data_IF_250768299220
#
_entry.id   IF_250768299220
#
_cell.length_a   1.000
_cell.length_b   1.000
_cell.length_c   1.000
_cell.angle_alpha   90.00
_cell.angle_beta   90.00
_cell.angle_gamma   90.00
#
_symmetry.space_group_name_H-M   'P 1'
#
loop_
_entity.id
_entity.type
_entity.pdbx_description
1 polymer ?
#
# COMPACT_ATOMS: atom_id res chain seq x y z
N UNK A 1 23.27 -49.16 68.16
CA UNK A 1 21.52 -49.51 67.49
C UNK A 1 21.27 -48.66 66.65
N UNK A 2 21.40 -49.32 65.43
CA UNK A 2 21.16 -48.72 64.25
C UNK A 2 19.85 -49.42 64.24
N UNK A 3 18.31 -49.17 63.85
CA UNK A 3 18.25 -48.56 62.12
C UNK A 3 17.55 -47.95 61.76
N UNK A 4 17.99 -46.97 60.81
CA UNK A 4 17.55 -46.88 59.45
C UNK A 4 15.67 -46.42 59.09
N UNK A 5 15.15 -45.09 58.68
CA UNK A 5 14.42 -45.45 57.13
C UNK A 5 14.22 -43.79 57.00
N UNK A 6 14.87 -43.49 55.60
CA UNK A 6 14.23 -43.23 54.34
C UNK A 6 13.64 -41.35 54.34
N UNK A 7 14.13 -40.83 53.15
CA UNK A 7 13.86 -40.99 52.15
C UNK A 7 14.73 -39.77 50.92
N UNK A 8 15.83 -40.37 50.66
CA UNK A 8 15.71 -39.99 48.86
C UNK A 8 15.68 -38.49 48.74
N UNK A 9 16.59 -37.75 47.92
CA UNK A 9 17.82 -38.47 46.72
C UNK A 9 17.79 -37.34 45.66
N UNK A 10 19.54 -37.05 45.27
CA UNK A 10 19.86 -36.41 43.78
C UNK A 10 19.49 -35.24 43.74
N UNK A 11 20.05 -34.10 43.71
CA UNK A 11 20.21 -33.42 42.55
C UNK A 11 20.97 -34.16 41.11
N UNK A 12 20.45 -33.39 40.24
CA UNK A 12 20.85 -33.65 39.10
C UNK A 12 20.94 -32.31 38.29
N UNK A 13 21.93 -32.06 37.81
CA UNK A 13 22.35 -31.18 36.59
C UNK A 13 21.29 -30.22 36.07
N UNK A 14 21.40 -28.65 36.28
CA UNK A 14 20.87 -27.58 35.75
C UNK A 14 20.94 -27.98 33.94
N UNK A 15 20.28 -28.82 33.09
CA UNK A 15 20.21 -28.93 31.94
C UNK A 15 19.83 -27.66 31.29
N UNK A 16 20.92 -26.92 30.89
CA UNK A 16 20.29 -25.69 29.79
C UNK A 16 20.33 -26.43 28.14
N UNK A 17 19.00 -26.61 28.16
CA UNK A 17 18.60 -26.98 26.47
C UNK A 17 19.04 -25.75 25.95
N UNK A 18 20.60 -25.82 25.07
CA UNK A 18 20.95 -25.22 24.27
C UNK A 18 20.07 -25.53 23.03
N UNK A 19 18.77 -25.13 22.48
CA UNK A 19 18.45 -25.31 21.11
C UNK A 19 19.80 -24.74 20.66
N UNK A 20 20.33 -25.46 19.51
CA UNK A 20 21.07 -25.53 18.16
C UNK A 20 20.18 -25.03 17.68
N UNK A 21 19.63 -23.41 17.20
CA UNK A 21 19.17 -23.01 16.59
C UNK A 21 20.04 -23.41 15.22
N UNK A 22 19.75 -24.00 13.89
CA UNK A 22 20.73 -24.03 12.98
C UNK A 22 20.21 -22.85 12.11
N UNK A 23 21.16 -21.95 12.78
CA UNK A 23 21.55 -21.07 11.89
C UNK A 23 21.72 -21.16 10.22
N UNK A 24 21.71 -21.14 9.41
CA UNK A 24 22.27 -21.52 7.77
C UNK A 24 23.24 -20.47 7.66
N UNK A 25 24.16 -21.12 7.70
CA UNK A 25 25.74 -20.65 7.99
C UNK A 25 25.55 -19.17 6.54
N UNK A 26 25.15 -19.48 5.64
CA UNK A 26 25.08 -19.14 3.98
C UNK A 26 24.05 -17.87 3.89
N UNK A 27 22.84 -17.80 4.59
CA UNK A 27 22.04 -17.09 4.86
C UNK A 27 21.77 -16.48 5.57
N UNK A 28 21.49 -14.68 5.45
CA UNK A 28 20.46 -13.43 6.43
C UNK A 28 19.26 -14.24 6.89
N UNK A 29 18.60 -15.02 6.86
CA UNK A 29 17.06 -15.58 7.02
C UNK A 29 17.13 -15.82 8.38
N UNK A 30 16.74 -14.60 9.33
CA UNK A 30 16.91 -14.20 10.96
C UNK A 30 18.43 -14.52 11.42
N UNK A 31 19.79 -13.42 10.85
CA UNK A 31 20.70 -13.66 11.42
C UNK A 31 21.26 -11.76 11.03
N UNK A 32 19.98 -10.91 10.78
CA UNK A 32 20.51 -9.64 10.59
C UNK A 32 20.83 -8.93 12.48
N UNK A 33 21.92 -8.28 11.96
CA UNK A 33 22.82 -7.70 12.82
C UNK A 33 23.52 -8.61 14.00
N UNK A 34 23.70 -9.77 13.08
CA UNK A 34 24.72 -10.75 14.03
C UNK A 34 25.54 -10.12 14.12
N UNK A 35 26.91 -10.52 15.50
CA UNK A 35 27.98 -9.84 15.68
C UNK A 35 29.24 -10.74 14.38
N UNK A 36 30.17 -10.12 14.24
CA UNK A 36 31.11 -11.33 13.28
C UNK A 36 31.50 -12.47 14.05
N UNK A 37 31.46 -13.46 13.24
CA UNK A 37 31.98 -14.87 13.64
C UNK A 37 32.77 -15.24 12.93
N UNK A 38 33.83 -15.57 12.98
CA UNK A 38 35.44 -16.68 12.11
C UNK A 38 34.71 -17.72 11.47
N UNK A 39 33.90 -18.19 12.51
CA UNK A 39 33.40 -19.73 11.68
C UNK A 39 32.15 -19.95 10.39
N UNK A 40 31.81 -18.41 9.99
CA UNK A 40 30.45 -18.26 9.43
C UNK A 40 31.55 -17.79 7.83
N UNK A 41 30.32 -18.70 6.70
CA UNK A 41 30.86 -18.03 5.46
C UNK A 41 30.17 -17.40 5.20
N UNK A 42 29.75 -16.29 5.34
CA UNK A 42 29.41 -14.87 5.55
C UNK A 42 28.42 -14.54 6.55
N UNK A 43 28.16 -13.16 6.43
CA UNK A 43 27.78 -12.09 7.39
C UNK A 43 26.74 -11.89 7.05
N UNK A 44 26.07 -11.10 8.19
CA UNK A 44 24.78 -10.23 8.15
C UNK A 44 24.90 -9.21 8.96
N UNK A 45 26.33 -9.01 9.45
CA UNK A 45 26.57 -7.91 10.69
C UNK A 45 26.16 -6.00 9.51
N UNK A 46 25.67 -4.81 9.90
CA UNK A 46 25.68 -3.79 9.48
C UNK A 46 26.81 -3.28 8.67
N UNK A 47 28.27 -3.67 8.76
CA UNK A 47 29.64 -3.52 8.57
C UNK A 47 29.97 -4.75 7.12
N UNK A 48 29.02 -5.51 6.48
CA UNK A 48 29.92 -6.97 6.02
C UNK A 48 30.14 -6.01 4.45
N UNK A 49 29.22 -5.08 4.00
CA UNK A 49 29.50 -4.20 2.95
C UNK A 49 31.03 -4.05 2.49
N UNK A 50 31.39 -3.02 4.26
CA UNK A 50 32.75 -2.58 4.16
C UNK A 50 33.84 -3.65 3.79
N UNK A 51 33.90 -4.85 4.19
CA UNK A 51 34.68 -5.61 5.02
C UNK A 51 34.36 -7.03 3.27
N UNK A 52 33.74 -7.01 2.51
CA UNK A 52 33.01 -7.91 1.46
C UNK A 52 33.04 -9.40 1.88
N UNK A 53 32.38 -9.27 2.68
CA UNK A 53 31.83 -10.57 3.23
C UNK A 53 30.25 -10.79 3.71
N UNK A 54 29.51 -9.96 2.98
CA UNK A 54 28.01 -10.18 3.02
C UNK A 54 27.59 -11.74 2.65
N UNK A 55 26.53 -11.89 3.35
CA UNK A 55 25.66 -12.94 2.69
C UNK A 55 24.85 -12.76 1.20
N UNK A 56 24.65 -13.78 0.26
CA UNK A 56 24.29 -13.21 -0.73
C UNK A 56 22.65 -12.63 -1.21
N UNK A 57 21.94 -12.84 0.50
CA UNK A 57 20.55 -12.84 0.76
C UNK A 57 20.66 -11.94 1.91
N UNK A 58 21.76 -10.73 1.97
CA UNK A 58 21.71 -10.36 3.06
C UNK A 58 20.73 -8.81 2.89
N UNK A 59 20.82 -8.02 1.33
CA UNK A 59 19.89 -7.08 1.27
C UNK A 59 18.51 -7.73 1.29
N UNK A 60 18.04 -8.82 1.15
CA UNK A 60 17.01 -9.35 0.90
C UNK A 60 16.30 -9.30 2.46
N UNK A 61 17.11 -9.66 3.49
CA UNK A 61 16.76 -9.82 4.53
C UNK A 61 17.07 -9.01 5.20
N UNK A 62 17.86 -8.49 5.60
CA UNK A 62 18.40 -7.12 6.11
C UNK A 62 18.72 -5.75 5.50
N UNK A 63 18.10 -5.16 4.21
CA UNK A 63 18.53 -4.26 4.21
C UNK A 63 17.68 -3.38 4.85
N UNK A 64 17.18 -2.08 4.24
CA UNK A 64 16.09 -1.29 5.12
C UNK A 64 15.29 -1.49 4.70
N UNK A 65 14.11 -2.09 5.73
CA UNK A 65 12.92 -2.30 5.16
C UNK A 65 12.14 -1.09 5.05
N UNK A 66 12.35 -0.92 3.56
CA UNK A 66 11.64 0.47 2.74
C UNK A 66 12.46 0.62 1.49
N UNK A 67 11.55 0.64 0.73
CA UNK A 67 11.04 1.15 -0.92
C UNK A 67 12.27 2.19 -1.17
N UNK A 68 13.50 2.32 -0.87
CA UNK A 68 14.43 3.44 -0.97
C UNK A 68 15.71 3.13 -0.59
N UNK A 69 16.38 2.02 -1.44
CA UNK A 69 17.30 1.78 -2.30
C UNK A 69 18.11 3.35 -3.15
N UNK A 70 18.75 4.29 -2.54
CA UNK A 70 19.32 5.56 -3.45
C UNK A 70 18.97 5.01 -5.08
N UNK A 71 20.07 4.00 -5.76
CA UNK A 71 19.53 3.38 -7.14
C UNK A 71 17.90 2.99 -7.84
N UNK A 72 17.17 3.50 -7.14
CA UNK A 72 15.82 2.79 -7.21
C UNK A 72 14.56 3.86 -7.21
N UNK A 73 15.43 5.02 -6.92
CA UNK A 73 14.39 6.00 -6.23
C UNK A 73 13.84 6.50 -7.87
N UNK A 74 12.58 7.18 -7.33
CA UNK A 74 11.89 7.93 -8.44
C UNK A 74 12.33 9.42 -8.62
N UNK A 75 12.90 9.87 -9.12
CA UNK A 75 12.98 11.45 -9.52
C UNK A 75 11.75 12.22 -9.30
N UNK A 76 11.52 13.31 -9.23
CA UNK A 76 10.78 14.34 -9.42
C UNK A 76 10.71 14.63 -11.11
N UNK A 77 11.51 14.79 -11.69
CA UNK A 77 11.42 14.98 -13.75
C UNK A 77 10.80 13.52 -13.96
N UNK A 78 11.06 12.26 -13.30
CA UNK A 78 10.39 11.07 -13.87
C UNK A 78 8.91 10.92 -13.83
N UNK A 79 8.89 11.96 -12.25
CA UNK A 79 7.70 11.90 -12.17
C UNK A 79 6.35 13.07 -12.77
N UNK A 80 7.36 13.72 -13.06
CA UNK A 80 6.75 14.90 -13.65
C UNK A 80 6.54 14.04 -15.85
N UNK A 81 7.67 13.93 -15.79
CA UNK A 81 7.47 12.92 -17.14
C UNK A 81 6.11 11.98 -17.21
N UNK A 82 6.36 11.31 -15.96
CA UNK A 82 5.40 10.21 -16.22
C UNK A 82 3.65 10.76 -16.37
N UNK A 83 3.65 11.47 -15.10
CA UNK A 83 2.50 12.15 -14.84
C UNK A 83 1.83 12.98 -16.87
N UNK A 84 2.56 13.84 -17.39
CA UNK A 84 2.05 13.93 -18.19
C UNK A 84 2.27 12.51 -19.59
N UNK A 85 2.74 12.06 -19.44
CA UNK A 85 2.31 10.39 -20.27
C UNK A 85 1.25 9.98 -19.88
N UNK A 86 1.11 9.40 -18.78
CA UNK A 86 -0.27 9.54 -18.28
C UNK A 86 -1.72 10.30 -18.43
N UNK A 87 -1.22 11.60 -18.83
CA UNK A 87 -2.37 12.53 -18.69
C UNK A 87 -2.53 12.49 -20.12
N UNK A 88 -1.77 12.36 -21.07
CA UNK A 88 -2.18 11.65 -22.76
C UNK A 88 -2.55 10.34 -22.99
N UNK A 89 -2.08 9.66 -22.11
CA UNK A 89 -2.86 8.02 -22.22
C UNK A 89 -4.49 7.93 -21.63
N UNK A 90 -4.65 9.09 -21.15
CA UNK A 90 -6.37 8.82 -20.49
C UNK A 90 -7.20 9.31 -21.32
N UNK A 91 -7.68 7.99 -22.46
CA UNK A 91 -8.53 8.12 -23.09
C UNK A 91 -9.99 8.36 -22.68
N UNK A 92 -9.99 8.00 -21.31
CA UNK A 92 -11.46 8.22 -20.86
C UNK A 92 -11.82 9.66 -19.84
N UNK A 93 -10.90 10.42 -19.83
CA UNK A 93 -11.14 11.97 -19.83
C UNK A 93 -12.33 12.28 -20.40
N UNK A 94 -12.80 13.30 -19.60
CA UNK A 94 -13.76 14.27 -20.40
C UNK A 94 -13.09 14.95 -21.32
N UNK A 95 -13.79 15.31 -22.33
CA UNK A 95 -13.55 16.58 -22.98
C UNK A 95 -13.84 18.14 -22.84
N UNK A 96 -13.08 19.05 -22.82
CA UNK A 96 -13.92 20.69 -22.79
C UNK A 96 -15.14 20.62 -23.20
N UNK A 97 -16.05 20.21 -24.01
CA UNK A 97 -17.39 20.20 -24.67
C UNK A 97 -18.05 19.13 -23.98
N UNK A 98 -17.72 18.29 -22.83
CA UNK A 98 -18.35 16.96 -21.69
C UNK A 98 -19.00 17.79 -20.98
N UNK A 99 -18.30 18.66 -20.36
CA UNK A 99 -18.47 19.68 -19.13
C UNK A 99 -18.79 20.93 -19.33
N UNK A 100 -20.06 21.60 -18.93
CA UNK A 100 -20.00 22.83 -18.83
C UNK A 100 -20.12 24.06 -16.84
N UNK A 101 -19.03 23.97 -17.09
CA UNK A 101 -18.97 24.62 -15.62
C UNK A 101 -19.72 26.35 -15.37
N UNK A 102 -20.15 26.68 -14.08
CA UNK A 102 -20.60 27.93 -13.49
C UNK A 102 -20.07 28.16 -12.30
N UNK A 103 -18.96 28.86 -12.37
CA UNK A 103 -17.77 28.89 -11.29
C UNK A 103 -18.12 30.05 -10.50
N UNK A 104 -19.25 30.98 -10.77
CA UNK A 104 -20.02 32.01 -10.06
C UNK A 104 -19.31 32.99 -9.23
N UNK A 105 -19.04 33.31 -8.24
CA UNK A 105 -18.46 34.04 -7.42
C UNK A 105 -16.75 33.24 -7.28
N UNK A 106 -15.75 34.47 -7.23
CA UNK A 106 -14.62 34.02 -7.13
C UNK A 106 -14.30 34.66 -5.73
N UNK A 107 -14.10 33.58 -4.54
CA UNK A 107 -13.78 33.87 -3.47
C UNK A 107 -12.64 34.40 -3.02
N UNK A 108 -12.68 35.87 -2.39
CA UNK A 108 -11.31 36.18 -1.86
C UNK A 108 -10.76 35.44 -0.19
N UNK A 109 -9.42 35.80 0.45
CA UNK A 109 -9.16 35.01 1.23
C UNK A 109 -9.95 35.53 2.40
N UNK A 110 -10.41 36.74 2.55
CA UNK A 110 -11.55 37.16 3.93
C UNK A 110 -12.62 36.88 3.41
N UNK A 111 -12.94 35.74 2.64
CA UNK A 111 -14.50 35.44 2.73
C UNK A 111 -14.28 34.19 2.84
N UNK A 112 -13.27 33.00 3.13
CA UNK A 112 -13.39 31.75 2.98
C UNK A 112 -14.19 31.35 4.30
N UNK A 113 -14.62 32.21 5.79
CA UNK A 113 -15.14 31.83 6.51
C UNK A 113 -15.93 32.55 7.10
N UNK A 114 -17.21 33.71 6.36
CA UNK A 114 -18.20 34.13 6.33
C UNK A 114 -19.24 33.39 6.40
N UNK A 115 -19.46 32.23 6.14
CA UNK A 115 -20.26 31.50 6.40
C UNK A 115 -21.68 32.21 5.36
N UNK A 116 -21.30 33.05 4.60
CA UNK A 116 -21.92 33.26 3.01
C UNK A 116 -22.05 32.03 2.15
N UNK A 117 -23.38 31.95 1.78
CA UNK A 117 -23.02 31.86 -0.13
C UNK A 117 -23.40 32.55 -0.99
N UNK A 118 -22.21 32.43 -1.55
CA UNK A 118 -21.97 33.54 -2.70
C UNK A 118 -22.11 32.83 -4.20
N UNK A 119 -22.22 31.71 -4.60
CA UNK A 119 -22.20 30.62 -4.95
C UNK A 119 -23.65 29.76 -4.92
N UNK A 120 -25.13 30.20 -5.55
CA UNK A 120 -25.77 29.42 -4.87
C UNK A 120 -26.92 28.42 -5.96
N UNK A 121 -25.84 28.80 -7.27
CA UNK A 121 -26.23 27.71 -8.51
C UNK A 121 -25.49 26.86 -8.15
N UNK A 122 -26.14 25.76 -9.07
CA UNK A 122 -25.05 24.48 -8.96
C UNK A 122 -23.90 24.82 -10.05
N UNK A 123 -22.87 24.23 -9.77
CA UNK A 123 -21.24 24.41 -10.47
C UNK A 123 -21.48 23.80 -11.82
N UNK A 124 -22.18 22.34 -11.58
CA UNK A 124 -22.11 21.76 -13.11
C UNK A 124 -23.57 21.97 -13.47
N UNK A 125 -23.64 23.11 -15.14
CA UNK A 125 -24.30 23.41 -15.68
C UNK A 125 -24.80 22.60 -16.53
N UNK A 126 -23.81 21.19 -17.12
CA UNK A 126 -24.20 20.18 -18.01
C UNK A 126 -22.81 19.26 -17.75
N UNK A 127 -23.52 18.28 -17.79
CA UNK A 127 -21.93 16.93 -18.16
C UNK A 127 -22.76 16.14 -18.87
N UNK A 128 -21.74 15.58 -19.60
CA UNK A 128 -22.62 14.79 -21.12
C UNK A 128 -22.45 13.49 -20.37
N UNK A 129 -23.47 12.82 -20.06
CA UNK A 129 -23.98 11.57 -19.63
C UNK A 129 -23.38 10.09 -20.27
N UNK A 130 -23.29 10.29 -21.37
CA UNK A 130 -22.64 9.39 -22.12
C UNK A 130 -21.20 8.94 -21.45
N UNK A 131 -20.40 9.75 -20.99
CA UNK A 131 -18.85 9.60 -20.45
C UNK A 131 -19.67 8.38 -19.57
N UNK A 132 -20.72 8.42 -18.41
CA UNK A 132 -20.98 7.61 -17.38
C UNK A 132 -21.01 5.61 -17.55
N UNK A 133 -21.34 5.89 -19.46
CA UNK A 133 -21.42 4.46 -20.24
C UNK A 133 -20.05 3.98 -19.95
N UNK A 134 -18.71 4.76 -19.79
CA UNK A 134 -17.83 4.43 -20.04
C UNK A 134 -16.97 3.43 -19.19
N UNK A 135 -16.46 2.22 -19.25
CA UNK A 135 -16.16 1.41 -18.37
C UNK A 135 -15.86 1.19 -16.89
N UNK A 136 -14.63 2.45 -16.77
CA UNK A 136 -14.19 3.00 -16.05
C UNK A 136 -14.90 3.82 -14.83
N UNK A 137 -15.88 5.07 -15.61
CA UNK A 137 -16.73 5.39 -14.68
C UNK A 137 -17.88 4.94 -14.19
N UNK A 138 -18.63 3.66 -15.16
CA UNK A 138 -19.44 2.72 -14.98
C UNK A 138 -18.92 2.19 -13.64
N UNK A 139 -18.24 1.37 -13.26
CA UNK A 139 -17.60 0.74 -12.35
C UNK A 139 -16.92 1.50 -11.02
N UNK A 140 -16.86 3.08 -11.61
CA UNK A 140 -16.13 4.31 -10.58
C UNK A 140 -17.59 4.61 -9.63
N UNK A 141 -18.83 4.67 -10.25
CA UNK A 141 -19.71 5.56 -9.71
C UNK A 141 -20.63 4.06 -8.79
N UNK A 142 -20.50 2.61 -9.39
CA UNK A 142 -20.96 1.81 -8.18
C UNK A 142 -20.46 2.58 -7.33
N UNK A 143 -18.98 1.87 -7.12
CA UNK A 143 -18.53 1.96 -5.98
C UNK A 143 -18.82 3.25 -4.99
N UNK A 144 -19.66 4.11 -5.37
CA UNK A 144 -19.18 5.96 -4.51
C UNK A 144 -20.97 5.70 -3.62
N UNK A 145 -21.61 4.66 -4.53
CA UNK A 145 -23.27 4.53 -3.95
C UNK A 145 -22.92 3.29 -2.88
N UNK A 146 -21.94 2.77 -2.81
CA UNK A 146 -21.50 1.73 -1.12
C UNK A 146 -21.14 2.94 0.09
N UNK A 147 -20.75 3.95 -0.45
CA UNK A 147 -19.34 4.89 0.81
C UNK A 147 -20.56 5.99 1.22
N UNK A 148 -21.78 5.71 0.97
CA UNK A 148 -22.93 6.79 1.98
C UNK A 148 -22.82 7.01 3.09
N UNK A 149 -22.72 7.99 3.86
CA UNK A 149 -21.83 8.08 4.91
C UNK A 149 -23.18 7.75 6.09
N UNK A 150 -23.47 6.59 6.77
CA UNK A 150 -24.19 6.11 7.25
C UNK A 150 -23.28 6.04 8.33
N UNK A 151 -22.88 7.23 9.64
CA UNK A 151 -21.32 7.29 10.55
C UNK A 151 -22.21 6.28 11.56
N UNK A 152 -21.45 5.02 12.14
CA UNK A 152 -21.75 4.64 13.63
C UNK A 152 -21.80 3.00 13.13
N UNK A 153 -22.00 2.49 11.94
CA UNK A 153 -22.24 0.66 12.32
C UNK A 153 -20.72 0.48 11.49
N UNK A 154 -20.35 -0.72 11.89
CA UNK A 154 -19.32 -1.99 11.57
C UNK A 154 -19.88 -1.92 9.91
N UNK A 155 -18.99 -1.51 8.75
CA UNK A 155 -18.91 -1.93 7.78
C UNK A 155 -18.51 -2.95 7.55
N UNK A 156 -19.66 -3.84 7.05
CA UNK A 156 -19.20 -5.24 6.53
C UNK A 156 -19.97 -5.07 5.23
N UNK A 157 -18.45 -5.03 4.53
CA UNK A 157 -17.89 -5.46 3.50
C UNK A 157 -18.57 -6.61 2.60
N UNK A 158 -19.40 -6.14 1.76
CA UNK A 158 -20.66 -7.35 1.33
C UNK A 158 -19.82 -8.26 0.25
N UNK A 159 -20.46 -8.83 -0.56
CA UNK A 159 -19.98 -9.88 -1.19
C UNK A 159 -19.88 -9.37 -2.69
N UNK A 160 -21.03 -8.29 -2.72
CA UNK A 160 -21.49 -7.01 -4.11
C UNK A 160 -20.34 -6.35 -4.04
N UNK A 161 -20.21 -5.81 -3.08
CA UNK A 161 -19.08 -4.75 -2.83
C UNK A 161 -17.85 -5.20 -3.18
N UNK A 162 -17.25 -6.54 -2.88
CA UNK A 162 -16.07 -6.75 -3.28
C UNK A 162 -16.23 -7.06 -4.76
N UNK A 163 -16.91 -7.43 -5.14
CA UNK A 163 -17.19 -7.53 -6.50
C UNK A 163 -16.90 -6.34 -7.75
N UNK A 164 -18.09 -5.34 -6.83
CA UNK A 164 -17.52 -4.04 -7.67
C UNK A 164 -16.00 -3.33 -7.49
N UNK A 165 -15.39 -3.57 -6.09
CA UNK A 165 -13.95 -3.45 -5.76
C UNK A 165 -13.12 -3.77 -7.07
N UNK A 166 -13.27 -5.14 -7.23
CA UNK A 166 -12.80 -6.18 -7.96
C UNK A 166 -12.67 -5.66 -9.85
N UNK A 167 -14.10 -5.18 -9.77
CA UNK A 167 -14.57 -5.10 -11.22
C UNK A 167 -13.75 -3.60 -11.55
N UNK A 168 -14.23 -3.02 -10.81
CA UNK A 168 -13.38 -1.44 -10.68
C UNK A 168 -12.17 -1.18 -11.34
N UNK A 169 -10.75 -2.18 -10.35
CA UNK A 169 -9.82 -2.32 -10.60
C UNK A 169 -9.73 -3.05 -11.72
N UNK A 170 -9.93 -4.29 -12.42
CA UNK A 170 -10.35 -4.79 -13.27
C UNK A 170 -10.42 -3.43 -14.83
N UNK A 171 -11.21 -2.93 -14.37
CA UNK A 171 -11.91 -1.93 -16.22
C UNK A 171 -10.49 -0.90 -15.57
N UNK A 172 -9.85 -0.57 -14.67
CA UNK A 172 -8.86 0.38 -14.86
C UNK A 172 -7.35 0.04 -15.13
N UNK A 173 -7.24 -1.24 -14.46
CA UNK A 173 -5.97 -2.02 -15.38
C UNK A 173 -6.18 -1.98 -16.90
N UNK A 174 -7.45 -2.57 -17.83
CA UNK A 174 -7.14 -2.46 -18.99
C UNK A 174 -6.84 -1.17 -19.52
N UNK A 175 -7.09 -0.35 -18.91
CA UNK A 175 -6.34 0.91 -19.57
C UNK A 175 -5.06 0.90 -20.39
N UNK A 176 -4.71 1.84 -21.07
CA UNK A 176 -3.20 2.11 -21.45
C UNK A 176 -2.42 2.57 -20.46
N UNK A 177 -3.23 3.79 -19.77
CA UNK A 177 -2.56 4.55 -18.77
C UNK A 177 -2.20 3.93 -17.55
N UNK A 178 -3.31 2.81 -16.94
CA UNK A 178 -1.98 1.68 -15.83
C UNK A 178 -1.45 1.22 -16.16
N UNK A 179 -1.34 0.40 -17.93
CA UNK A 179 -0.55 -0.43 -18.41
C UNK A 179 1.07 0.24 -18.10
N UNK A 180 0.86 1.40 -18.48
CA UNK A 180 2.16 2.14 -19.01
C UNK A 180 2.74 2.80 -17.44
N UNK A 181 1.49 2.57 -16.33
CA UNK A 181 2.40 3.22 -14.82
C UNK A 181 2.76 2.02 -14.89
N UNK A 182 2.28 0.27 -14.52
CA UNK A 182 2.82 -0.69 -14.50
C UNK A 182 4.33 -0.92 -15.26
N UNK A 183 4.28 -0.67 -16.23
CA UNK A 183 5.27 -0.49 -17.20
C UNK A 183 6.99 -0.14 -16.14
N UNK A 184 6.09 1.12 -16.06
CA UNK A 184 6.89 2.01 -15.20
C UNK A 184 7.83 1.64 -14.04
N UNK A 185 6.83 1.29 -13.17
CA UNK A 185 6.94 0.48 -11.69
C UNK A 185 7.92 -0.52 -11.91
N UNK A 186 7.50 -0.88 -12.93
CA UNK A 186 8.49 -2.97 -13.02
C UNK A 186 9.64 -2.29 -13.77
N UNK A 187 10.28 -1.22 -14.69
CA UNK A 187 11.14 -0.83 -15.07
C UNK A 187 11.97 -0.38 -13.44
N UNK A 188 11.58 0.04 -12.59
CA UNK A 188 11.69 0.25 -11.07
C UNK A 188 12.30 -0.40 -10.38
N UNK A 189 11.78 -1.81 -10.51
CA UNK A 189 11.57 -2.75 -9.48
C UNK A 189 10.78 -2.47 -8.48
N UNK A 190 9.61 -2.31 -8.82
CA UNK A 190 8.18 -2.18 -7.22
C UNK A 190 7.69 -3.10 -7.71
N UNK A 191 7.27 -3.57 -9.11
CA UNK A 191 6.55 -4.58 -9.27
C UNK A 191 7.56 -6.08 -9.65
N UNK A 192 7.18 -6.97 -9.71
CA UNK A 192 7.18 -8.08 -10.46
C UNK A 192 6.44 -9.03 -11.19
N UNK A 193 5.33 -8.25 -11.15
CA UNK A 193 4.23 -8.58 -11.88
C UNK A 193 2.88 -7.62 -12.21
N UNK A 194 2.25 -7.84 -12.53
CA UNK A 194 0.52 -7.26 -12.65
C UNK A 194 -0.22 -7.63 -11.78
N UNK A 195 -0.07 -9.01 -11.12
CA UNK A 195 -1.12 -9.44 -10.35
C UNK A 195 -0.76 -8.93 -8.66
N UNK A 196 0.83 -8.78 -8.78
CA UNK A 196 1.21 -8.26 -7.21
C UNK A 196 1.13 -6.52 -7.12
N UNK A 197 1.13 -5.80 -8.82
CA UNK A 197 0.49 -5.00 -8.80
C UNK A 197 -0.84 -4.78 -7.89
N UNK A 198 -1.85 -5.77 -8.61
CA UNK A 198 -3.21 -5.53 -8.92
C UNK A 198 -3.54 -5.64 -6.83
N UNK A 199 -2.80 -6.81 -6.39
CA UNK A 199 -2.83 -6.78 -5.06
C UNK A 199 -2.60 -5.43 -4.08
N UNK A 200 -1.79 -5.20 -4.09
CA UNK A 200 -1.82 -3.80 -3.84
C UNK A 200 -2.47 -2.86 -3.99
N UNK A 201 -2.45 -2.54 -5.26
CA UNK A 201 -3.46 -1.48 -5.49
C UNK A 201 -4.52 -1.78 -4.68
N UNK A 202 -5.63 -3.46 -4.37
CA UNK A 202 -6.71 -2.85 -3.53
C UNK A 202 -6.25 -3.31 -2.46
N UNK A 203 -5.09 -3.36 -1.89
CA UNK A 203 -4.97 -3.42 -0.53
C UNK A 203 -4.87 -2.14 -0.31
N UNK A 204 -4.27 -0.98 -0.86
CA UNK A 204 -3.71 0.46 -0.42
C UNK A 204 -5.32 1.25 -0.79
N UNK A 205 -6.20 0.95 -1.68
CA UNK A 205 -7.66 1.62 -1.66
C UNK A 205 -8.51 0.79 -0.86
N UNK A 206 -8.61 -0.66 -0.81
CA UNK A 206 -10.09 -1.10 -0.27
C UNK A 206 -9.56 -1.97 1.07
N UNK A 207 -8.41 -1.96 1.10
CA UNK A 207 -8.00 -2.41 2.72
C UNK A 207 -8.70 -1.50 3.44
N UNK A 208 -9.15 -1.88 4.65
CA UNK A 208 -9.78 -1.65 6.32
C UNK A 208 -8.68 -1.48 6.71
N UNK A 209 -8.54 0.15 7.46
CA UNK A 209 -7.55 0.48 8.54
C UNK A 209 -8.16 0.95 9.54
N UNK A 210 -7.64 0.74 10.60
CA UNK A 210 -8.21 1.72 11.84
C UNK A 210 -7.78 2.67 11.78
N UNK A 211 -8.31 3.72 12.34
CA UNK A 211 -7.82 5.21 12.64
C UNK A 211 -8.11 5.72 13.96
N UNK A 212 -8.49 5.00 14.93
CA UNK A 212 -8.84 5.28 16.18
C UNK A 212 -9.34 4.16 16.87
N UNK A 213 -9.29 3.40 18.29
CA UNK A 213 -10.10 2.96 19.47
C UNK A 213 -10.43 1.11 18.31
N UNK A 214 -9.46 1.09 17.44
CA UNK A 214 -9.34 -0.74 17.15
C UNK A 214 -10.82 -0.74 15.73
N UNK A 215 -11.63 -0.15 15.73
CA UNK A 215 -12.39 -0.32 14.42
C UNK A 215 -12.02 -0.18 13.13
N UNK A 216 -12.21 -1.18 12.49
CA UNK A 216 -11.41 -0.96 10.99
C UNK A 216 -12.69 -0.59 10.24
N UNK A 217 -12.79 0.59 9.95
CA UNK A 217 -13.97 1.55 9.34
C UNK A 217 -13.98 2.42 7.95
N UNK A 218 -12.63 1.82 7.99
CA UNK A 218 -12.07 3.59 6.84
C UNK A 218 -11.13 2.86 5.94
N UNK A 219 -11.05 3.42 4.47
CA UNK A 219 -10.28 2.70 3.58
C UNK A 219 -9.73 4.03 2.59
N UNK A 220 -8.21 4.19 1.94
CA UNK A 220 -7.63 4.86 0.84
C UNK A 220 -8.75 4.85 -0.14
N UNK A 221 -9.99 4.40 -0.37
CA UNK A 221 -10.51 4.79 -1.94
C UNK A 221 -11.77 5.62 -0.39
N UNK A 222 -12.33 5.80 -0.11
CA UNK A 222 -13.29 6.23 1.12
C UNK A 222 -12.54 7.95 1.36
N UNK A 223 -11.34 7.96 1.73
CA UNK A 223 -10.66 9.04 1.88
C UNK A 223 -10.65 10.34 0.86
N UNK A 224 -10.13 9.54 -0.63
CA UNK A 224 -9.93 9.92 -0.80
C UNK A 224 -10.83 10.57 -2.74
N UNK A 225 -11.76 9.45 -2.44
CA UNK A 225 -13.25 10.09 -3.49
C UNK A 225 -14.11 9.50 -3.37
N UNK A 226 -14.45 9.34 -1.59
CA UNK A 226 -15.79 9.62 -0.97
C UNK A 226 -15.93 11.38 -0.28
N UNK A 227 -14.87 11.11 0.10
CA UNK A 227 -13.99 12.64 0.75
C UNK A 227 -14.77 12.57 2.28
#
# INVERSE_FOLDING_TARGET
MEPWMLLLGAGIALGCVSGHLYTAPDSCEGRCGEPFNEEDECHCHPGCEAEHNCCEDHERHCGPDGFSSSSGSISERELLELSEQLYRLDHNKARPSDIALNPQHLAGPDETGDKQDRSPQPLYRYVNEELFSKPTYASFIKLLDNYQRATGREEEVTAEELREQERFLEEVMKTELMKKLFVFLQGKNRYSSEQEFLQDLNQMWFGLYSRGDGERDSSGFEHVFSG
#
